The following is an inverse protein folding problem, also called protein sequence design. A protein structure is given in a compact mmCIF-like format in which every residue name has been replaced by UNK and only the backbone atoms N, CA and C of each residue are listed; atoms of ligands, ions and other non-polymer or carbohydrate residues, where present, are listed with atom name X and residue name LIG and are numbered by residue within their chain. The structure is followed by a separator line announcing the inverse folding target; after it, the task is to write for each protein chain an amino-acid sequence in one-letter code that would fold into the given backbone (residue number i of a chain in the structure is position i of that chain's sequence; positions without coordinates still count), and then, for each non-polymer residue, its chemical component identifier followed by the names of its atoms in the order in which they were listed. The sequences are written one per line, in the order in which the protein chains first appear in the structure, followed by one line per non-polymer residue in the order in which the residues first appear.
data_IF_255042022588
#
_entry.id   IF_255042022588
#
_cell.length_a   1.000
_cell.length_b   1.000
_cell.length_c   1.000
_cell.angle_alpha   90.00
_cell.angle_beta   90.00
_cell.angle_gamma   90.00
#
_symmetry.space_group_name_H-M   'P 1'
#
loop_
_entity.id
_entity.type
_entity.pdbx_description
1 polymer ?
#
# COMPACT_ATOMS: atom_id res chain seq x y z
N UNK A 1 1.09 -2.13 10.63
CA UNK A 1 0.49 -0.79 11.06
C UNK A 1 1.00 0.73 11.57
N UNK A 2 2.25 0.80 12.33
CA UNK A 2 1.93 2.47 12.68
C UNK A 2 2.93 2.60 11.53
N UNK A 3 3.75 2.13 10.60
CA UNK A 3 4.14 3.28 9.21
C UNK A 3 2.97 3.50 8.22
N UNK A 4 1.86 3.34 8.44
CA UNK A 4 0.39 3.90 7.78
C UNK A 4 -0.06 5.01 8.42
N UNK A 5 -0.51 4.64 9.34
CA UNK A 5 -0.50 5.71 10.96
C UNK A 5 -0.09 6.80 10.60
N UNK A 6 1.40 6.62 10.91
CA UNK A 6 1.90 7.96 11.03
C UNK A 6 2.17 8.57 9.26
N UNK A 7 2.59 7.61 8.51
CA UNK A 7 1.99 8.44 7.06
C UNK A 7 0.82 9.58 7.09
N UNK A 8 -0.07 8.96 7.18
CA UNK A 8 -1.21 9.49 7.01
C UNK A 8 -1.81 10.63 8.10
N UNK A 9 -0.96 10.36 9.35
CA UNK A 9 -1.22 11.66 10.15
C UNK A 9 -0.27 13.16 9.84
N UNK A 10 1.08 12.67 9.11
CA UNK A 10 1.83 13.88 8.22
C UNK A 10 1.11 14.27 7.24
N UNK A 11 0.17 13.67 6.18
CA UNK A 11 -0.20 14.62 5.61
C UNK A 11 -1.45 14.83 5.54
N UNK A 12 -2.62 14.34 6.68
CA UNK A 12 -3.38 15.13 7.34
C UNK A 12 -3.24 16.09 7.59
N UNK A 13 -1.92 16.55 8.00
CA UNK A 13 -1.40 18.25 8.63
C UNK A 13 -1.35 18.94 7.92
N UNK A 14 -0.97 18.09 6.43
CA UNK A 14 -0.55 19.00 5.44
C UNK A 14 -1.75 19.62 4.81
N UNK A 15 -2.47 18.70 4.80
CA UNK A 15 -4.08 19.07 3.98
C UNK A 15 -5.12 18.87 4.51
N UNK A 16 -5.09 19.77 5.63
CA UNK A 16 -6.26 19.82 6.77
C UNK A 16 -6.83 20.85 6.04
N UNK A 17 -8.26 21.13 5.88
CA UNK A 17 -9.03 22.30 5.42
C UNK A 17 -9.01 23.10 6.42
N UNK A 18 -8.80 22.57 7.60
CA UNK A 18 -8.85 24.08 8.81
C UNK A 18 -7.54 25.08 8.36
N UNK A 19 -6.32 24.51 7.95
CA UNK A 19 -4.73 24.89 7.70
C UNK A 19 -5.11 25.73 6.30
N UNK A 20 -6.32 25.53 5.42
CA UNK A 20 -6.21 26.02 4.26
C UNK A 20 -5.90 24.93 3.19
N UNK A 21 -6.03 23.52 3.14
CA UNK A 21 -5.92 22.38 2.27
C UNK A 21 -6.99 22.06 1.93
N UNK A 22 -7.32 21.57 0.94
CA UNK A 22 -8.33 21.09 -0.10
C UNK A 22 -9.08 19.94 0.44
N UNK A 23 -10.09 20.13 0.69
CA UNK A 23 -11.35 19.28 1.11
C UNK A 23 -11.46 17.89 0.18
N UNK A 24 -11.33 18.01 -1.33
CA UNK A 24 -11.58 16.99 -2.08
C UNK A 24 -10.22 16.12 -1.51
N UNK A 25 -9.26 16.86 -1.59
CA UNK A 25 -7.67 15.91 -1.35
C UNK A 25 -7.50 15.58 -0.19
N UNK A 26 -8.05 16.04 0.78
CA UNK A 26 -8.02 15.21 2.45
C UNK A 26 -9.51 14.06 2.29
N UNK A 27 -10.24 13.97 1.54
CA UNK A 27 -11.07 13.14 1.41
C UNK A 27 -10.54 11.56 0.76
N UNK A 28 -9.62 12.07 -0.31
CA UNK A 28 -9.11 10.62 -1.38
C UNK A 28 -8.22 10.42 -0.43
N UNK A 29 -7.43 11.40 0.97
CA UNK A 29 -6.16 10.45 1.86
C UNK A 29 -6.78 9.85 2.74
N UNK A 30 -8.06 10.27 3.43
CA UNK A 30 -8.87 9.31 4.00
C UNK A 30 -8.98 8.10 3.90
N UNK A 31 -9.81 8.25 2.27
CA UNK A 31 -10.53 6.91 1.91
C UNK A 31 -9.13 6.13 1.54
N UNK A 32 -8.17 6.56 1.14
CA UNK A 32 -6.79 5.65 0.89
C UNK A 32 -6.17 4.91 2.44
N UNK A 33 -6.21 5.35 3.33
CA UNK A 33 -5.60 5.58 4.37
C UNK A 33 -6.46 4.11 5.04
N UNK A 34 -7.99 3.99 4.83
CA UNK A 34 -9.26 3.21 5.19
C UNK A 34 -8.97 1.79 4.24
N UNK A 35 -8.66 2.06 2.97
CA UNK A 35 -8.61 1.07 2.18
C UNK A 35 -7.45 0.23 2.68
N UNK A 36 -5.80 1.00 2.81
CA UNK A 36 -4.66 0.57 3.10
C UNK A 36 -5.08 -0.15 4.59
N UNK A 37 -5.57 0.16 5.21
CA UNK A 37 -6.29 -0.14 6.96
C UNK A 37 -6.72 -1.61 6.86
N UNK A 38 -7.79 -1.75 5.92
CA UNK A 38 -8.33 -2.64 5.20
C UNK A 38 -7.59 -4.03 5.21
N UNK A 39 -6.51 -3.64 4.08
CA UNK A 39 -5.68 -4.45 3.30
C UNK A 39 -5.20 -4.94 4.31
N UNK A 40 -4.25 -4.43 5.42
CA UNK A 40 -3.27 -4.71 6.36
C UNK A 40 -3.72 -5.55 7.25
N UNK A 41 -5.23 -5.61 8.13
CA UNK A 41 -5.45 -6.71 8.11
C UNK A 41 -5.46 -8.02 8.08
N UNK A 42 -5.75 -8.53 6.34
CA UNK A 42 -5.81 -9.49 5.68
C UNK A 42 -4.89 -8.87 4.42
N UNK A 43 -3.84 -9.18 4.36
CA UNK A 43 -2.73 -8.68 3.33
C UNK A 43 -2.59 -9.60 2.39
N UNK A 44 -3.59 -9.57 0.88
CA UNK A 44 -3.49 -10.35 -0.05
C UNK A 44 -2.41 -9.80 -0.89
N UNK A 45 -1.12 -10.25 -1.21
CA UNK A 45 -0.10 -9.89 -2.12
C UNK A 45 -0.42 -10.19 -3.45
N UNK A 46 -1.36 -9.78 -3.84
CA UNK A 46 -1.15 -10.04 -5.73
C UNK A 46 -0.11 -9.15 -5.99
N UNK A 47 0.91 -10.10 -6.19
CA UNK A 47 2.27 -9.92 -6.31
C UNK A 47 2.31 -10.95 -7.94
N UNK A 48 2.18 -11.65 -8.40
CA UNK A 48 2.61 -12.35 -9.68
C UNK A 48 2.96 -11.33 -11.15
N UNK A 49 3.90 -9.94 -10.29
CA UNK A 49 4.59 -9.61 -11.26
C UNK A 49 5.92 -10.53 -10.99
N UNK A 50 5.92 -11.76 -11.42
CA UNK A 50 7.68 -12.02 -11.81
C UNK A 50 8.31 -11.20 -12.85
N UNK A 51 9.15 -10.24 -12.47
CA UNK A 51 10.06 -9.65 -13.62
C UNK A 51 10.29 -10.71 -14.62
N UNK A 52 9.81 -11.19 -15.89
CA UNK A 52 9.84 -12.18 -16.65
C UNK A 52 11.40 -12.74 -16.82
N UNK A 53 12.53 -12.30 -16.20
CA UNK A 53 13.91 -12.03 -16.28
C UNK A 53 14.69 -12.99 -15.12
N UNK A 54 13.89 -12.77 -14.04
CA UNK A 54 14.59 -12.71 -12.85
C UNK A 54 13.67 -13.70 -11.99
N UNK A 55 14.59 -14.82 -11.28
CA UNK A 55 13.96 -15.48 -10.29
C UNK A 55 13.06 -15.03 -9.12
N UNK A 56 12.19 -15.97 -8.75
CA UNK A 56 11.42 -15.51 -7.79
C UNK A 56 11.03 -16.39 -6.87
N UNK A 57 11.00 -16.06 -5.98
CA UNK A 57 11.08 -16.86 -4.99
C UNK A 57 9.65 -17.05 -3.98
N UNK A 58 8.95 -18.27 -4.29
CA UNK A 58 7.49 -18.47 -3.92
C UNK A 58 7.25 -18.67 -2.30
N UNK A 59 6.88 -17.89 -1.13
CA UNK A 59 6.92 -18.74 -0.11
C UNK A 59 5.62 -19.12 0.49
N UNK A 60 4.75 -19.54 -0.54
CA UNK A 60 3.77 -20.72 -0.08
C UNK A 60 4.54 -21.97 -0.68
N UNK A 61 4.95 -22.10 -1.77
CA UNK A 61 5.54 -23.52 -2.06
C UNK A 61 7.06 -23.52 -1.45
N UNK A 62 7.24 -23.04 -0.88
CA UNK A 62 8.75 -22.64 -0.31
C UNK A 62 9.66 -23.30 -1.53
N UNK A 63 9.33 -22.38 -2.73
CA UNK A 63 10.35 -23.07 -4.24
C UNK A 63 10.63 -21.57 -4.94
N UNK A 64 11.73 -21.94 -5.37
CA UNK A 64 12.15 -20.80 -7.25
C UNK A 64 11.21 -21.22 -7.60
N UNK A 65 10.59 -19.53 -8.31
CA UNK A 65 9.96 -20.12 -9.51
C UNK A 65 11.21 -19.39 -10.87
N UNK A 66 10.94 -20.25 -11.91
CA UNK A 66 11.98 -20.00 -12.79
C UNK A 66 11.29 -18.95 -13.81
N UNK A 67 12.17 -17.71 -14.47
CA UNK A 67 11.90 -17.07 -14.83
C UNK A 67 10.80 -17.82 -16.52
N UNK A 68 10.06 -17.54 -16.69
CA UNK A 68 9.21 -17.55 -18.40
C UNK A 68 10.00 -16.96 -19.40
N UNK A 69 11.48 -17.72 -19.64
CA UNK A 69 11.91 -17.52 -21.06
C UNK A 69 11.62 -17.58 -21.85
#
# INVERSE_FOLDING_TARGET
MTKIKNAYRRLAKVHHPDVGGDADSFRKLQEAYEEMMVWSERPRFTRRRAFPDKWLYDGEKRRWLQPLG
#
